data_IF_759088562692
#
_entry.id   IF_759088562692
#
_cell.length_a   1.000
_cell.length_b   1.000
_cell.length_c   1.000
_cell.angle_alpha   90.00
_cell.angle_beta   90.00
_cell.angle_gamma   90.00
#
_symmetry.space_group_name_H-M   'P 1'
#
loop_
_entity.id
_entity.type
_entity.pdbx_description
1 polymer ?
#
# COMPACT_ATOMS: atom_id res chain seq x y z
N UNK A 1 20.03 -9.75 26.46
CA UNK A 1 19.22 -8.77 26.29
C UNK A 1 18.39 -9.12 24.10
N UNK A 2 17.63 -9.27 24.50
CA UNK A 2 16.67 -9.75 22.75
C UNK A 2 17.68 -8.95 21.95
N UNK A 3 17.81 -8.77 20.74
CA UNK A 3 18.25 -8.61 19.53
C UNK A 3 16.69 -7.84 19.13
N UNK A 4 16.93 -6.60 19.60
CA UNK A 4 15.55 -5.87 19.19
C UNK A 4 15.72 -5.44 17.71
N UNK A 5 16.27 -6.22 16.86
CA UNK A 5 16.64 -5.35 15.40
C UNK A 5 16.03 -5.51 14.66
N UNK A 6 14.88 -5.44 14.35
CA UNK A 6 13.53 -5.10 13.49
C UNK A 6 14.15 -3.73 12.45
N UNK A 7 13.55 -4.18 11.58
CA UNK A 7 13.00 -3.22 10.15
C UNK A 7 12.45 -1.47 10.99
N UNK A 8 12.62 -0.87 11.23
CA UNK A 8 11.65 0.29 11.43
C UNK A 8 11.25 0.55 10.43
N UNK A 9 9.64 1.69 10.05
CA UNK A 9 8.80 1.76 9.33
C UNK A 9 9.72 2.94 8.19
N UNK A 10 10.05 2.72 6.62
CA UNK A 10 10.85 3.58 6.32
C UNK A 10 9.86 4.10 4.82
N UNK A 11 9.99 4.85 4.32
CA UNK A 11 9.51 5.38 3.08
C UNK A 11 7.72 5.11 2.55
N UNK A 12 7.06 5.46 3.67
CA UNK A 12 6.06 5.32 3.66
C UNK A 12 5.68 7.14 3.64
N UNK A 13 4.14 7.68 3.72
CA UNK A 13 3.49 8.74 3.97
C UNK A 13 2.21 8.19 4.71
N UNK A 14 1.48 8.79 4.97
CA UNK A 14 -0.02 8.78 5.64
C UNK A 14 -0.78 8.67 4.47
N UNK A 15 -1.02 9.44 3.21
CA UNK A 15 -1.86 9.54 2.40
C UNK A 15 -1.51 8.07 1.61
N UNK A 16 -0.28 7.58 1.77
CA UNK A 16 0.41 6.37 1.06
C UNK A 16 -0.02 5.33 1.24
N UNK A 17 -0.47 5.17 2.97
CA UNK A 17 -0.39 4.04 3.57
C UNK A 17 -2.14 3.94 3.57
N UNK A 18 -2.79 5.07 3.93
CA UNK A 18 -4.35 5.30 3.39
C UNK A 18 -4.78 5.13 1.96
N UNK A 19 -3.87 5.38 0.99
CA UNK A 19 -4.33 5.21 -0.66
C UNK A 19 -4.61 3.09 -0.21
N UNK A 20 -3.04 2.75 0.38
CA UNK A 20 -3.02 1.61 -0.06
C UNK A 20 -4.47 0.66 0.89
N UNK A 21 -4.63 1.16 1.90
CA UNK A 21 -5.50 0.54 2.47
C UNK A 21 -6.78 0.80 2.02
N UNK A 22 -7.22 1.81 1.21
CA UNK A 22 -8.50 2.44 0.68
C UNK A 22 -8.88 0.95 -0.57
N UNK A 23 -7.68 0.88 -1.04
CA UNK A 23 -7.81 -0.03 -2.25
C UNK A 23 -7.82 -1.47 -1.62
N UNK A 24 -7.27 -1.58 -0.62
CA UNK A 24 -7.00 -3.47 0.05
C UNK A 24 -8.58 -3.75 0.58
N UNK A 25 -9.63 -2.24 0.61
CA UNK A 25 -10.81 -2.59 1.13
C UNK A 25 -11.72 -2.51 -0.20
N UNK A 26 -11.33 -2.11 -0.99
CA UNK A 26 -12.00 -2.57 -2.32
C UNK A 26 -11.75 -3.60 -2.89
N UNK A 27 -10.99 -4.53 -2.52
CA UNK A 27 -11.29 -5.99 -3.03
C UNK A 27 -9.62 -5.81 -3.94
N UNK A 28 -9.03 -4.79 -3.98
CA UNK A 28 -7.95 -4.89 -4.84
C UNK A 28 -6.64 -5.75 -4.49
N UNK A 29 -5.82 -6.25 -5.14
CA UNK A 29 -4.87 -7.17 -4.98
C UNK A 29 -3.51 -5.99 -5.00
N UNK A 30 -2.33 -6.84 -4.00
CA UNK A 30 -1.51 -5.89 -3.79
C UNK A 30 -0.69 -5.70 -5.38
N UNK A 31 -0.53 -6.44 -6.09
CA UNK A 31 -0.32 -6.19 -7.58
C UNK A 31 -1.10 -5.14 -8.13
N UNK A 32 -2.52 -4.83 -7.91
CA UNK A 32 -3.36 -3.82 -8.73
C UNK A 32 -2.54 -2.42 -8.08
N UNK A 33 -2.95 -2.47 -6.17
CA UNK A 33 -2.67 -1.37 -5.91
C UNK A 33 -0.93 -0.86 -6.35
N UNK A 34 -0.05 -1.54 -6.33
CA UNK A 34 1.63 -1.06 -7.18
C UNK A 34 1.14 0.05 -8.27
N UNK A 35 0.01 -0.93 -9.13
CA UNK A 35 0.24 -0.22 -9.95
C UNK A 35 -0.26 1.37 -9.94
N UNK A 36 -1.20 1.88 -8.96
CA UNK A 36 -1.41 3.03 -8.59
C UNK A 36 -0.66 4.30 -8.62
N UNK A 37 0.57 4.97 -9.62
CA UNK A 37 1.48 5.49 -9.32
C UNK A 37 2.66 5.35 -8.23
N UNK A 38 2.58 4.12 -7.70
CA UNK A 38 3.70 4.27 -6.54
C UNK A 38 5.07 3.33 -7.24
N UNK A 39 5.93 4.47 -6.82
CA UNK A 39 7.22 4.07 -7.03
C UNK A 39 7.68 2.60 -6.57
N UNK A 40 8.10 1.74 -7.21
CA UNK A 40 8.59 0.19 -6.40
C UNK A 40 9.02 0.49 -4.63
N UNK A 41 9.51 1.46 -4.61
CA UNK A 41 10.79 1.36 -2.96
C UNK A 41 9.48 1.64 -2.33
N UNK A 42 8.61 2.69 -2.44
CA UNK A 42 7.66 3.65 -1.81
C UNK A 42 6.44 2.05 -1.19
N UNK A 43 6.35 1.28 -2.34
CA UNK A 43 4.93 0.60 -2.42
C UNK A 43 5.52 -0.19 -1.75
N UNK A 44 6.54 -0.99 -1.57
CA UNK A 44 7.74 -1.64 -0.42
C UNK A 44 7.77 -1.15 0.53
N UNK A 45 8.08 0.09 0.87
CA UNK A 45 7.95 0.63 2.28
C UNK A 45 6.53 0.83 3.16
N UNK A 46 5.65 1.22 2.44
CA UNK A 46 4.19 1.50 2.59
C UNK A 46 3.23 -0.41 3.22
N UNK A 47 3.63 -0.91 2.46
CA UNK A 47 3.43 -2.07 2.24
C UNK A 47 4.16 -2.74 4.53
N UNK A 48 5.23 -2.78 4.11
CA UNK A 48 5.86 -3.06 5.85
C UNK A 48 5.73 -1.76 6.56
N UNK A 49 5.46 -1.13 5.95
CA UNK A 49 5.07 0.09 7.05
C UNK A 49 3.55 -0.35 7.93
N UNK A 50 2.62 -0.66 7.37
CA UNK A 50 1.44 -1.19 7.04
C UNK A 50 1.59 -2.70 8.10
N UNK A 51 2.32 -3.54 7.77
CA UNK A 51 2.48 -4.89 8.59
C UNK A 51 2.82 -4.45 9.88
N UNK A 52 4.07 -3.53 10.10
CA UNK A 52 4.50 -3.77 11.31
C UNK A 52 3.32 -2.38 12.12
N UNK A 53 2.67 -1.67 11.81
CA UNK A 53 1.61 -1.45 12.61
C UNK A 53 0.27 -2.01 13.00
N UNK A 54 0.25 -3.05 12.22
CA UNK A 54 -0.82 -4.26 12.21
C UNK A 54 -2.07 -4.01 11.75
N UNK A 55 -1.63 -3.30 10.42
CA UNK A 55 -2.81 -2.80 9.78
C UNK A 55 -2.99 -3.58 8.77
N UNK A 56 -2.35 -4.39 7.82
CA UNK A 56 -1.91 -5.51 6.72
C UNK A 56 -1.51 -6.78 7.88
N UNK A 57 -1.65 -7.73 7.67
CA UNK A 57 -1.76 -9.34 7.63
C UNK A 57 -0.45 -9.42 7.33
N UNK A 58 0.85 -9.76 7.65
CA UNK A 58 1.73 -9.92 6.87
C UNK A 58 1.89 -11.46 6.32
N UNK A 59 1.36 -12.17 6.79
CA UNK A 59 0.93 -14.10 5.78
C UNK A 59 0.13 -13.43 4.85
N UNK A 60 -1.07 -13.52 5.10
CA UNK A 60 -2.28 -13.25 4.21
C UNK A 60 -2.18 -12.07 2.87
N UNK A 61 -1.72 -10.97 3.71
CA UNK A 61 -1.38 -9.78 2.69
C UNK A 61 -2.80 -9.09 2.40
N UNK A 62 -3.22 -9.62 3.54
CA UNK A 62 -4.95 -9.17 3.57
C UNK A 62 -4.94 -7.77 4.44
N UNK A 63 -6.12 -6.90 4.37
CA UNK A 63 -6.38 -5.53 5.78
C UNK A 63 -6.28 -6.96 6.90
N UNK A 64 -5.55 -6.91 8.18
CA UNK A 64 -6.23 -7.15 9.27
C UNK A 64 -7.55 -5.67 10.33
N UNK A 65 -7.38 -6.54 11.09
CA UNK A 65 -9.04 -6.36 11.63
C UNK A 65 -8.77 -4.36 12.16
N UNK A 66 -7.86 -4.33 12.32
CA UNK A 66 -7.39 -2.74 12.59
C UNK A 66 -7.34 -1.74 10.80
N UNK A 67 -6.77 -2.59 10.05
CA UNK A 67 -6.66 -1.87 8.59
C UNK A 67 -7.81 -1.96 7.96
N UNK A 68 -9.17 -2.85 8.29
CA UNK A 68 -10.42 -2.82 8.19
C UNK A 68 -10.90 -1.91 8.18
N UNK A 69 -11.27 -1.30 9.55
CA UNK A 69 -11.67 0.01 10.68
C UNK A 69 -10.84 0.85 9.94
N UNK A 70 -9.76 1.27 9.88
CA UNK A 70 -9.24 2.83 9.14
C UNK A 70 -9.61 2.66 7.81
N UNK A 71 -9.59 1.62 7.32
CA UNK A 71 -10.57 1.88 5.49
C UNK A 71 -11.11 2.21 5.46
N UNK A 72 -12.45 2.26 6.28
CA UNK A 72 -13.73 2.53 6.12
C UNK A 72 -14.00 3.96 7.46
N UNK A 73 -13.04 3.86 7.65
CA UNK A 73 -13.19 5.24 9.32
C UNK A 73 -13.34 6.63 8.46
N UNK A 74 -14.07 7.95 9.04
CA UNK A 74 -13.76 9.19 8.76
C UNK A 74 -12.41 9.51 9.27
N UNK A 75 -11.72 10.86 8.18
CA UNK A 75 -10.83 11.16 8.51
C UNK A 75 -9.99 11.19 10.35
N UNK A 76 -10.76 12.04 10.83
CA UNK A 76 -10.80 11.99 12.34
C UNK A 76 -10.28 10.81 13.10
N UNK A 77 -11.29 9.85 13.01
CA UNK A 77 -11.09 8.23 13.17
C UNK A 77 -9.91 8.00 12.78
N UNK A 78 -9.75 8.01 11.68
CA UNK A 78 -8.12 7.50 10.96
C UNK A 78 -7.53 7.58 11.49
N UNK A 79 -6.85 9.54 12.15
CA UNK A 79 -5.66 10.02 13.17
C UNK A 79 -5.95 9.15 14.39
N UNK A 80 -7.23 9.15 14.63
CA UNK A 80 -7.30 8.15 15.89
C UNK A 80 -6.42 6.95 16.37
N UNK A 81 -7.01 5.94 15.05
CA UNK A 81 -7.11 4.82 14.82
C UNK A 81 -5.39 4.97 14.57
N UNK A 82 -4.94 5.54 13.59
CA UNK A 82 -3.41 5.58 13.47
C UNK A 82 -2.53 5.93 14.78
N UNK A 83 -2.77 6.32 15.74
CA UNK A 83 -2.25 6.92 16.60
C UNK A 83 -1.85 5.88 17.89
N UNK A 84 -3.06 4.84 17.67
CA UNK A 84 -3.42 3.56 18.45
C UNK A 84 -2.22 3.03 18.10
N UNK A 85 -2.48 2.23 16.64
CA UNK A 85 -1.50 2.09 16.01
C UNK A 85 0.44 1.95 15.75
N UNK A 86 0.26 3.29 16.40
CA UNK A 86 1.99 3.93 16.40
C UNK A 86 2.27 3.34 18.26
N UNK A 87 1.09 3.59 19.00
CA UNK A 87 1.46 3.06 20.46
C UNK A 87 1.80 1.78 20.56
N UNK A 88 0.89 1.26 20.09
CA UNK A 88 1.06 -0.07 20.23
C UNK A 88 2.46 -1.13 19.56
N UNK A 89 2.78 -0.25 18.57
CA UNK A 89 4.40 -0.73 17.83
C UNK A 89 5.32 -0.10 18.35
N UNK A 90 5.90 -1.25 19.41
CA UNK A 90 6.94 -0.87 20.42
C UNK A 90 8.09 0.39 20.02
N UNK A 91 8.22 0.24 19.17
CA UNK A 91 9.94 1.26 19.04
C UNK A 91 9.07 2.49 18.92
N UNK A 92 7.94 2.64 18.50
CA UNK A 92 7.24 3.87 18.40
C UNK A 92 6.72 4.64 19.81
N UNK A 93 5.91 3.33 20.47
CA UNK A 93 5.38 3.88 21.95
C UNK A 93 6.47 3.88 23.07
N UNK A 94 7.47 3.25 22.72
CA UNK A 94 8.46 3.65 24.19
C UNK A 94 8.96 5.08 23.53
N UNK A 95 8.97 5.38 22.05
CA UNK A 95 10.23 6.87 21.98
C UNK A 95 9.17 7.88 22.04
N UNK A 96 7.49 6.98 21.71
CA UNK A 96 6.44 8.37 22.19
C UNK A 96 6.50 8.35 23.85
N UNK A 97 6.81 7.64 25.07
CA UNK A 97 7.05 7.68 26.10
C UNK A 97 8.34 8.89 26.64
N UNK A 98 9.36 7.93 25.77
CA UNK A 98 10.75 8.68 25.98
C UNK A 98 10.27 10.36 26.26
N UNK A 99 9.61 10.65 24.86
CA UNK A 99 9.79 12.03 24.49
C UNK A 99 8.70 12.83 25.71
N UNK A 100 7.83 12.29 26.42
CA UNK A 100 6.35 12.92 26.51
C UNK A 100 6.67 12.84 28.25
N UNK A 101 7.41 11.56 28.78
CA UNK A 101 7.42 11.19 30.28
C UNK A 101 8.25 12.15 30.49
N UNK A 102 9.06 13.03 30.17
CA UNK A 102 10.28 14.06 30.65
C UNK A 102 9.31 15.32 30.82
N UNK A 103 10.03 16.41 31.35
CA UNK A 103 9.74 17.90 31.32
C UNK A 103 9.69 18.20 29.76
N UNK A 104 8.18 19.01 29.98
CA UNK A 104 7.73 19.12 28.11
C UNK A 104 8.51 19.67 27.59
N UNK A 105 8.98 18.76 26.74
CA UNK A 105 10.08 19.26 25.22
C UNK A 105 8.71 20.01 24.61
N UNK A 106 8.94 21.11 23.97
CA UNK A 106 7.98 21.72 22.90
C UNK A 106 8.89 21.36 21.36
N UNK A 107 9.85 20.39 20.77
CA UNK A 107 10.38 20.00 19.71
C UNK A 107 11.71 18.73 20.51
N UNK A 108 11.68 18.24 19.43
CA UNK A 108 12.37 16.94 19.42
C UNK A 108 13.22 16.56 18.07
N UNK A 109 14.36 16.75 17.80
CA UNK A 109 15.38 16.68 16.60
C UNK A 109 15.31 15.16 15.73
N UNK A 110 14.98 15.59 14.68
CA UNK A 110 15.36 13.61 14.37
C UNK A 110 17.11 12.67 14.39
N UNK A 111 18.12 13.66 14.79
CA UNK A 111 19.17 13.54 15.28
C UNK A 111 19.37 12.68 16.70
N UNK A 112 18.19 13.03 17.42
CA UNK A 112 17.81 12.48 18.82
C UNK A 112 17.15 11.04 18.52
N UNK A 113 16.44 11.56 17.75
CA UNK A 113 15.24 10.17 17.39
C UNK A 113 16.17 9.10 16.96
N UNK A 114 16.66 9.16 16.39
CA UNK A 114 17.93 7.86 15.67
C UNK A 114 18.70 7.81 16.64
N UNK A 115 19.69 8.41 17.66
CA UNK A 115 19.88 7.71 18.18
C UNK A 115 19.50 7.43 19.11
N UNK A 116 18.31 7.73 19.72
CA UNK A 116 17.28 6.62 20.61
C UNK A 116 17.19 5.43 20.19
N UNK A 117 16.62 5.09 18.91
CA UNK A 117 16.61 4.08 18.83
C UNK A 117 17.72 3.14 18.20
N UNK A 118 18.47 3.75 18.42
CA UNK A 118 20.40 3.32 17.97
C UNK A 118 20.77 2.51 19.63
N UNK A 119 20.65 3.56 20.42
CA UNK A 119 20.95 3.04 22.08
C UNK A 119 19.90 1.58 22.23
N UNK A 120 18.52 1.96 22.17
CA UNK A 120 17.47 1.37 22.43
C UNK A 120 17.80 -0.30 21.39
N UNK A 121 18.51 -0.42 20.47
CA UNK A 121 18.84 -1.71 19.93
C UNK A 121 17.80 -1.48 18.74
N UNK A 122 16.72 -0.61 17.84
CA UNK A 122 16.20 -0.39 17.04
C UNK A 122 17.05 -0.12 15.32
N UNK A 123 16.03 -0.26 14.61
CA UNK A 123 16.51 0.13 13.44
C UNK A 123 18.07 -0.92 13.15
N UNK A 124 17.41 -1.37 11.77
CA UNK A 124 18.90 -2.54 11.34
C UNK A 124 19.98 -1.64 10.76
N UNK A 125 19.70 -0.84 10.62
CA UNK A 125 21.08 0.37 10.04
C UNK A 125 21.02 1.96 10.40
N UNK A 126 22.02 2.64 10.31
CA UNK A 126 21.88 3.76 10.51
C UNK A 126 21.00 4.60 9.54
N UNK A 127 21.27 3.88 8.35
CA UNK A 127 19.84 4.51 7.03
C UNK A 127 18.76 4.66 7.40
N UNK A 128 18.33 3.21 7.83
CA UNK A 128 16.85 2.40 7.96
C UNK A 128 16.35 3.12 9.44
N UNK A 129 17.20 3.66 10.24
CA UNK A 129 16.69 5.11 11.58
C UNK A 129 16.47 6.46 10.78
N UNK A 130 17.16 6.96 10.08
CA UNK A 130 17.21 8.00 9.38
C UNK A 130 16.10 8.37 8.66
N UNK A 131 15.59 7.19 7.61
CA UNK A 131 14.65 6.97 6.99
C UNK A 131 13.17 7.23 7.98
N UNK A 132 14.15 6.03 8.81
CA UNK A 132 12.14 5.71 9.87
C UNK A 132 12.12 7.33 10.73
N UNK A 133 13.37 8.02 11.19
CA UNK A 133 12.66 9.53 12.15
C UNK A 133 11.99 10.28 11.12
N UNK A 134 12.12 10.48 9.97
CA UNK A 134 11.32 11.05 8.33
C UNK A 134 9.96 10.30 8.59
N UNK A 135 9.91 8.96 8.53
CA UNK A 135 8.49 8.66 8.62
C UNK A 135 7.22 8.75 9.88
N UNK A 136 8.10 8.28 10.91
CA UNK A 136 7.79 9.12 12.44
C UNK A 136 7.38 9.96 12.44
N UNK A 137 8.01 10.92 11.80
CA UNK A 137 7.52 12.95 12.00
C UNK A 137 6.26 13.02 11.28
N UNK A 138 6.37 12.28 9.98
CA UNK A 138 5.24 12.36 9.07
C UNK A 138 4.06 12.08 9.38
N UNK A 139 4.19 10.54 10.27
CA UNK A 139 2.96 10.12 11.15
C UNK A 139 2.11 11.00 12.29
N UNK A 140 3.72 11.33 12.92
CA UNK A 140 3.01 12.26 13.93
C UNK A 140 2.68 13.66 13.59
N UNK A 141 2.65 14.14 12.95
CA UNK A 141 2.10 15.16 11.88
C UNK A 141 0.41 14.83 11.61
N UNK A 142 0.32 14.06 10.98
CA UNK A 142 -0.83 13.85 10.15
C UNK A 142 -1.94 12.92 11.59
N UNK A 143 -1.42 12.25 12.46
CA UNK A 143 -1.98 12.27 14.09
C UNK A 143 -2.34 13.34 14.80
N UNK A 144 -1.84 14.59 14.69
CA UNK A 144 -2.24 15.47 14.70
C UNK A 144 -0.58 16.08 16.52
N UNK A 145 -0.22 15.18 16.65
CA UNK A 145 0.81 15.20 17.77
C UNK A 145 1.80 16.64 17.95
N UNK A 146 2.08 16.88 16.61
CA UNK A 146 2.60 18.26 16.50
C UNK A 146 2.56 18.38 14.94
N UNK A 147 3.94 19.25 14.38
CA UNK A 147 4.73 19.87 13.25
C UNK A 147 5.83 18.84 12.99
N UNK A 148 5.92 18.51 11.73
CA UNK A 148 7.19 18.04 10.87
C UNK A 148 7.85 18.85 10.32
N UNK A 149 8.88 19.59 10.72
CA UNK A 149 9.67 20.36 10.19
C UNK A 149 10.93 19.94 9.25
N UNK A 150 11.15 20.07 8.18
CA UNK A 150 12.25 19.57 7.34
C UNK A 150 13.11 20.62 7.65
N UNK A 151 14.45 20.21 8.17
CA UNK A 151 15.65 21.20 8.01
C UNK A 151 16.16 21.62 7.27
N UNK A 152 16.74 23.17 6.97
CA UNK A 152 17.17 23.74 5.72
C UNK A 152 18.27 24.95 5.96
N UNK A 153 19.75 25.18 5.87
CA UNK A 153 20.25 26.35 6.06
C UNK A 153 21.04 26.10 7.33
N UNK A 154 21.34 25.11 7.77
CA UNK A 154 22.03 24.60 9.14
C UNK A 154 20.80 24.69 9.98
N UNK A 155 19.61 24.49 9.80
CA UNK A 155 18.64 24.27 11.10
C UNK A 155 18.32 22.36 10.95
N UNK A 156 18.45 21.79 12.05
CA UNK A 156 18.05 21.05 11.96
C UNK A 156 16.21 20.19 11.97
N UNK A 157 16.33 19.20 11.34
CA UNK A 157 14.89 18.20 11.41
C UNK A 157 14.19 18.36 12.27
N UNK A 158 12.90 18.36 12.69
CA UNK A 158 12.53 18.10 13.77
C UNK A 158 10.97 18.04 14.17
N UNK A 159 10.54 17.62 15.11
CA UNK A 159 9.15 17.63 15.31
C UNK A 159 8.69 18.47 16.25
N UNK A 160 8.17 19.65 16.20
CA UNK A 160 7.15 20.72 17.50
C UNK A 160 6.42 20.19 17.42
N UNK A 161 6.09 19.73 19.23
CA UNK A 161 5.25 19.55 19.64
C UNK A 161 3.63 20.36 19.82
N UNK A 162 2.70 19.57 19.85
CA UNK A 162 1.58 20.57 20.88
C UNK A 162 1.74 20.51 22.20
N UNK A 163 1.26 21.65 22.47
CA UNK A 163 1.74 22.01 23.88
C UNK A 163 0.71 20.97 25.19
N UNK A 164 -0.36 20.63 24.45
CA UNK A 164 -1.52 19.16 25.05
C UNK A 164 -1.77 18.43 23.89
N UNK A 165 -1.38 16.81 24.67
CA UNK A 165 -1.74 15.70 24.01
C UNK A 165 -2.81 16.11 23.70
N UNK A 166 -3.02 14.97 22.02
CA UNK A 166 -4.29 15.32 21.07
C UNK A 166 -5.35 14.48 22.83
N UNK A 167 -6.47 14.96 23.14
CA UNK A 167 -7.31 14.13 23.81
C UNK A 167 -7.45 12.77 23.16
N UNK A 168 -7.88 11.78 24.49
CA UNK A 168 -7.55 10.65 24.06
C UNK A 168 -9.02 10.18 23.00
N UNK A 169 -9.34 10.00 21.59
CA UNK A 169 -10.25 9.78 20.75
C UNK A 169 -11.44 8.68 21.81
N UNK A 170 -12.32 9.19 22.41
CA UNK A 170 -13.03 8.81 22.94
C UNK A 170 -14.01 7.52 21.87
N UNK A 171 -13.19 6.75 21.98
CA UNK A 171 -13.80 5.88 21.02
C UNK A 171 -15.56 5.85 21.34
N UNK A 172 -16.50 5.94 20.25
CA UNK A 172 -18.13 5.67 20.64
C UNK A 172 -18.05 4.12 20.92
N UNK A 173 -18.44 3.94 22.05
CA UNK A 173 -19.18 2.35 22.38
C UNK A 173 -19.71 1.94 21.38
N UNK A 174 -18.81 0.63 21.38
CA UNK A 174 -19.85 0.26 19.80
C UNK A 174 -21.12 -0.24 20.35
N UNK A 175 -21.83 0.61 19.44
CA UNK A 175 -23.38 0.43 19.27
C UNK A 175 -23.16 -1.46 18.37
N UNK A 176 -23.32 -2.58 19.15
CA UNK A 176 -23.61 -3.65 18.71
C UNK A 176 -25.36 -3.33 17.88
N UNK A 177 -25.00 -2.55 16.39
CA UNK A 177 -25.94 -2.92 15.48
C UNK A 177 -26.49 -4.89 15.27
N UNK A 178 -27.65 -5.00 15.84
CA UNK A 178 -28.98 -5.46 15.99
C UNK A 178 -29.22 -5.69 14.27
N UNK A 179 -29.03 -6.73 13.58
CA UNK A 179 -29.16 -6.71 12.08
C UNK A 179 -30.63 -5.67 12.20
N UNK A 180 -30.73 -4.95 11.52
CA UNK A 180 -32.11 -4.66 11.19
C UNK A 180 -32.14 -5.34 9.54
N UNK A 181 -33.78 -6.06 9.52
CA UNK A 181 -33.82 -6.24 8.32
C UNK A 181 -33.76 -5.75 7.16
N UNK A 182 -32.93 -5.34 6.30
CA UNK A 182 -33.46 -4.92 5.11
C UNK A 182 -34.43 -5.25 4.23
N UNK A 183 -35.18 -4.33 4.89
CA UNK A 183 -36.82 -4.56 3.94
C UNK A 183 -36.46 -3.18 2.57
N UNK A 184 -36.46 -4.06 1.60
CA UNK A 184 -36.60 -3.43 -0.17
C UNK A 184 -38.34 -3.60 -0.32
N UNK A 185 -38.22 -2.13 -0.34
CA UNK A 185 -40.26 -1.89 -1.29
C UNK A 185 -40.02 -3.17 -2.50
N UNK A 186 -40.28 -4.05 -2.53
CA UNK A 186 -41.05 -4.71 -4.02
C UNK A 186 -41.75 -3.67 -4.76
N UNK A 187 -41.13 -2.98 -5.86
CA UNK A 187 -41.56 -2.28 -6.89
C UNK A 187 -42.02 -3.19 -7.90
N UNK A 188 -43.31 -4.33 -8.55
CA UNK A 188 -43.75 -4.73 -9.09
C UNK A 188 -43.42 -4.62 -10.48
N UNK A 189 -42.99 -5.42 -11.57
CA UNK A 189 -42.62 -4.87 -12.76
C UNK A 189 -43.22 -4.25 -14.12
N UNK A 190 -43.30 -3.30 -14.52
CA UNK A 190 -44.08 -2.84 -15.67
C UNK A 190 -43.25 -3.14 -17.08
N UNK A 191 -43.92 -4.25 -17.47
CA UNK A 191 -43.80 -4.55 -18.84
C UNK A 191 -43.59 -4.09 -19.97
N UNK A 192 -42.80 -3.97 -20.75
CA UNK A 192 -42.80 -3.66 -22.29
C UNK A 192 -41.48 -4.37 -22.66
N UNK A 193 -41.47 -4.86 -24.09
CA UNK A 193 -40.47 -6.04 -24.42
C UNK A 193 -39.86 -5.26 -25.59
N UNK A 194 -39.42 -5.89 -26.56
CA UNK A 194 -38.27 -7.22 -26.92
C UNK A 194 -37.37 -6.14 -27.87
N UNK A 195 -35.49 -5.87 -27.24
CA UNK A 195 -34.60 -5.95 -28.94
C UNK A 195 -33.89 -6.54 -28.92
N UNK A 196 -33.89 -7.42 -29.93
CA UNK A 196 -33.04 -8.22 -30.74
C UNK A 196 -31.47 -8.70 -30.67
N UNK A 197 -31.63 -9.87 -29.95
CA UNK A 197 -30.44 -10.89 -30.44
C UNK A 197 -29.65 -10.08 -31.70
N UNK A 198 -28.63 -10.26 -31.91
CA UNK A 198 -27.69 -10.05 -32.26
C UNK A 198 -25.60 -10.60 -31.91
N UNK A 199 -25.50 -11.60 -31.66
CA UNK A 199 -24.05 -11.93 -32.13
C UNK A 199 -24.37 -12.84 -33.05
N UNK A 200 -22.84 -13.28 -33.74
CA UNK A 200 -21.47 -12.38 -33.67
C UNK A 200 -20.98 -11.83 -34.91
N UNK A 201 -20.05 -11.17 -34.83
CA UNK A 201 -18.74 -10.72 -35.89
C UNK A 201 -17.30 -10.92 -35.05
N UNK A 202 -16.30 -11.85 -35.40
CA UNK A 202 -15.07 -11.66 -35.31
C UNK A 202 -14.26 -10.64 -36.25
N UNK A 203 -13.83 -9.55 -36.06
CA UNK A 203 -12.99 -8.48 -36.66
C UNK A 203 -11.88 -8.50 -36.00
N UNK A 204 -10.64 -8.36 -36.82
CA UNK A 204 -9.22 -9.12 -37.00
C UNK A 204 -9.29 -7.35 -37.24
N UNK A 205 -8.01 -6.58 -36.21
CA UNK A 205 -7.82 -4.96 -36.80
C UNK A 205 -8.02 -4.28 -35.62
N UNK A 206 -6.97 -3.23 -35.35
CA UNK A 206 -5.49 -3.10 -35.95
C UNK A 206 -5.01 -2.08 -34.80
N UNK A 207 -3.44 -2.45 -35.26
CA UNK A 207 -2.91 -1.69 -34.29
C UNK A 207 -2.87 -0.16 -34.13
N UNK A 208 -3.23 0.38 -33.08
CA UNK A 208 -3.24 1.92 -32.85
C UNK A 208 -2.18 2.49 -31.59
N UNK A 209 -1.32 3.86 -32.01
CA UNK A 209 -0.71 3.91 -30.97
C UNK A 209 -0.88 4.55 -30.40
N UNK A 210 -1.01 3.88 -28.78
CA UNK A 210 -1.12 5.03 -27.71
C UNK A 210 -0.05 5.98 -27.75
N UNK A 211 -0.59 7.12 -27.59
CA UNK A 211 0.42 8.15 -27.52
C UNK A 211 0.44 8.59 -25.97
N UNK A 212 1.41 8.10 -25.24
CA UNK A 212 2.66 9.28 -24.21
C UNK A 212 3.89 10.14 -24.99
N UNK A 213 4.04 11.41 -24.52
CA UNK A 213 5.07 12.06 -24.74
C UNK A 213 6.67 11.59 -24.67
N UNK A 214 7.23 11.82 -25.14
CA UNK A 214 9.01 11.13 -25.09
C UNK A 214 9.51 9.95 -24.63
N UNK A 215 9.92 9.51 -25.89
CA UNK A 215 11.29 8.98 -25.43
C UNK A 215 11.84 7.75 -25.88
N UNK A 216 10.94 6.83 -25.98
CA UNK A 216 11.77 5.11 -26.80
C UNK A 216 10.14 4.74 -27.20
N UNK A 217 10.52 4.44 -28.71
CA UNK A 217 9.17 3.17 -29.47
C UNK A 217 9.90 2.40 -28.91
N UNK A 218 9.10 1.59 -27.76
CA UNK A 218 8.99 -0.03 -27.69
C UNK A 218 7.62 -0.24 -28.64
N UNK A 219 7.80 -0.39 -29.82
CA UNK A 219 6.92 -0.44 -30.28
C UNK A 219 6.39 -2.33 -29.08
N UNK A 220 4.78 -2.90 -29.22
CA UNK A 220 4.78 -4.31 -29.03
C UNK A 220 4.11 -4.93 -30.26
N UNK A 221 4.47 -6.07 -29.75
CA UNK A 221 2.87 -6.64 -31.10
C UNK A 221 2.58 -7.89 -29.85
N UNK A 222 1.64 -8.25 -29.89
CA UNK A 222 0.30 -9.24 -29.07
C UNK A 222 0.10 -10.35 -29.95
N UNK A 223 0.56 -11.28 -29.39
CA UNK A 223 0.07 -12.96 -30.50
C UNK A 223 -0.69 -13.61 -29.38
N UNK A 224 -1.97 -13.96 -30.38
CA UNK A 224 -2.71 -14.86 -28.99
C UNK A 224 -2.42 -16.22 -29.60
N UNK A 225 -2.37 -17.05 -28.52
CA UNK A 225 -1.85 -18.78 -29.27
C UNK A 225 -3.38 -19.39 -28.11
N UNK A 226 -3.51 -20.16 -29.23
CA UNK A 226 -4.92 -21.40 -28.76
C UNK A 226 -4.23 -22.31 -27.97
N UNK A 227 -4.39 -22.95 -26.32
CA UNK A 227 -3.99 -23.69 -26.19
C UNK A 227 -5.20 -24.78 -25.53
N UNK A 228 -4.77 -26.10 -25.90
CA UNK A 228 -5.93 -27.10 -25.89
C UNK A 228 -6.85 -26.92 -24.84
N UNK A 229 -8.47 -27.23 -24.88
CA UNK A 229 -9.23 -26.92 -23.88
C UNK A 229 -9.94 -25.79 -24.28
N UNK A 230 -9.92 -24.76 -25.31
CA UNK A 230 -10.36 -23.50 -24.97
C UNK A 230 -9.81 -22.53 -24.25
N UNK A 231 -8.87 -22.27 -24.16
CA UNK A 231 -7.88 -21.69 -23.13
C UNK A 231 -6.93 -20.79 -24.38
N UNK A 232 -7.20 -19.45 -24.04
CA UNK A 232 -6.57 -18.49 -25.17
C UNK A 232 -5.05 -17.90 -24.14
N UNK A 233 -4.00 -18.08 -24.52
CA UNK A 233 -3.35 -17.18 -24.17
C UNK A 233 -2.66 -15.95 -25.14
N UNK A 234 -2.64 -14.78 -24.48
CA UNK A 234 -2.51 -13.45 -25.11
C UNK A 234 -0.95 -13.25 -24.45
N UNK A 235 0.17 -12.92 -25.48
CA UNK A 235 2.06 -12.78 -25.24
C UNK A 235 1.47 -11.35 -25.65
N UNK A 236 1.82 -10.23 -25.03
CA UNK A 236 2.52 -9.00 -25.65
C UNK A 236 4.00 -8.67 -25.78
N UNK A 237 4.71 -9.08 -26.78
CA UNK A 237 5.98 -8.88 -26.63
C UNK A 237 6.43 -7.88 -27.58
N UNK A 238 7.79 -7.55 -27.16
CA UNK A 238 8.10 -5.99 -27.69
C UNK A 238 8.70 -6.59 -29.18
N UNK A 239 8.68 -5.69 -29.71
CA UNK A 239 8.72 -5.62 -31.63
C UNK A 239 9.75 -5.59 -31.96
N UNK A 240 11.20 -5.21 -31.01
CA UNK A 240 12.32 -5.20 -31.23
C UNK A 240 13.24 -5.98 -29.80
N UNK A 241 13.38 -6.77 -29.99
CA UNK A 241 13.91 -7.51 -29.40
C UNK A 241 15.27 -7.81 -29.72
N UNK A 242 16.20 -7.97 -28.31
CA UNK A 242 17.65 -8.01 -29.06
C UNK A 242 18.19 -9.64 -28.81
N UNK A 243 19.19 -10.06 -29.54
CA UNK A 243 19.17 -11.78 -29.87
C UNK A 243 19.12 -12.72 -28.75
N UNK A 244 19.80 -11.98 -27.35
CA UNK A 244 19.47 -12.48 -26.41
C UNK A 244 18.30 -12.51 -25.42
N UNK A 245 17.05 -11.19 -25.72
CA UNK A 245 16.10 -11.43 -25.27
C UNK A 245 15.16 -12.44 -26.28
N UNK A 246 15.49 -12.63 -27.83
CA UNK A 246 14.60 -13.77 -28.53
C UNK A 246 15.03 -14.99 -28.02
N UNK A 247 16.34 -15.46 -27.75
CA UNK A 247 17.06 -16.64 -26.86
C UNK A 247 16.40 -17.21 -25.85
N UNK A 248 15.92 -15.63 -25.02
CA UNK A 248 15.39 -15.82 -23.71
C UNK A 248 13.74 -16.33 -23.97
N UNK A 249 13.03 -16.07 -24.72
CA UNK A 249 11.66 -15.77 -25.19
C UNK A 249 11.33 -17.21 -25.63
N UNK A 250 11.87 -17.57 -26.87
CA UNK A 250 12.10 -18.89 -27.14
C UNK A 250 12.37 -20.05 -25.85
N UNK A 251 13.27 -19.94 -25.24
CA UNK A 251 13.54 -20.99 -24.03
C UNK A 251 11.89 -20.85 -23.10
N UNK A 252 11.58 -19.82 -22.71
CA UNK A 252 10.48 -19.95 -22.42
C UNK A 252 9.24 -20.01 -23.09
N UNK A 253 9.09 -20.37 -24.49
CA UNK A 253 7.64 -20.99 -24.75
C UNK A 253 8.09 -22.08 -25.13
N UNK A 254 9.41 -23.01 -25.69
CA UNK A 254 9.49 -24.33 -25.62
C UNK A 254 9.19 -24.96 -24.35
N UNK A 255 9.46 -24.01 -23.09
CA UNK A 255 9.24 -24.80 -22.09
C UNK A 255 7.82 -24.72 -21.47
N UNK A 256 7.06 -24.06 -22.18
CA UNK A 256 5.65 -23.96 -22.22
C UNK A 256 5.01 -24.96 -22.79
N UNK A 257 5.42 -25.47 -24.01
CA UNK A 257 4.89 -26.52 -25.13
C UNK A 257 5.20 -28.05 -24.49
N UNK A 258 6.59 -27.90 -23.68
CA UNK A 258 6.62 -29.31 -22.87
C UNK A 258 5.98 -29.55 -22.02
N UNK A 259 5.42 -28.90 -21.43
CA UNK A 259 4.15 -29.16 -20.17
C UNK A 259 2.61 -29.98 -20.33
N UNK A 260 2.82 -30.02 -21.90
CA UNK A 260 1.61 -31.22 -22.73
C UNK A 260 1.98 -32.25 -22.56
N UNK A 261 2.13 -33.20 -21.68
CA UNK A 261 1.83 -34.88 -22.43
C UNK A 261 0.66 -35.17 -22.73
N UNK A 262 1.15 -35.30 -24.62
CA UNK A 262 0.48 -36.28 -25.29
C UNK A 262 -1.29 -37.00 -24.02
N UNK A 263 -2.39 -36.39 -24.05
CA UNK A 263 -3.53 -37.42 -23.69
C UNK A 263 -3.85 -38.40 -25.00
N UNK A 264 -3.57 -39.16 -24.88
CA UNK A 264 -3.78 -40.58 -25.75
C UNK A 264 -5.18 -40.99 -25.29
#
# INVERSE_FOLDING_TARGET
MADKGGVLPYRCDAEDLTRLLEALARGWSLQQVRSLNFSAKTFEGTILTAQLLGLVDAQEEELAALGRRYALASASERQALLLAAMREFEPYGLLLEAIFGGDAQRATEADWIERWWATNGYGSSPSNRAEAATVFGRLAEFVGLGSYIQGRRGHPTRIEWNAAPPAEPVLPPRRSAEPQPLTFPITTPAESAPVATAAPAVAAGEAGPVRTSDGDHLQYSTVAIELTAGRHAQITVPSRLTRAEKERLLSLLDLLITVVPAVE
#
